data_IF_518412443951
#
_entry.id   IF_518412443951
#
_cell.length_a   1.000
_cell.length_b   1.000
_cell.length_c   1.000
_cell.angle_alpha   90.00
_cell.angle_beta   90.00
_cell.angle_gamma   90.00
#
_symmetry.space_group_name_H-M   'P 1'
#
loop_
_entity.id
_entity.type
_entity.pdbx_description
1 polymer ?
#
# COMPACT_ATOMS: atom_id res chain seq x y z
N UNK A 1 5.98 3.70 -14.80
CA UNK A 1 4.44 2.96 -13.79
C UNK A 1 3.45 3.10 -14.92
N UNK A 2 2.50 2.69 -14.65
CA UNK A 2 1.23 2.54 -15.46
C UNK A 2 0.09 2.50 -14.50
N UNK A 3 -0.61 3.45 -15.03
CA UNK A 3 -2.38 3.48 -14.04
C UNK A 3 -2.93 2.52 -15.08
N UNK A 4 -3.97 1.74 -14.22
CA UNK A 4 -5.02 1.40 -15.48
C UNK A 4 -6.03 1.88 -13.89
N UNK A 5 -7.33 2.10 -14.97
CA UNK A 5 -8.43 2.19 -14.61
C UNK A 5 -9.28 0.70 -14.77
N UNK A 6 -9.69 0.43 -13.31
CA UNK A 6 -10.46 -0.78 -13.65
C UNK A 6 -11.31 -1.10 -12.79
N UNK A 7 -12.64 -1.73 -12.85
CA UNK A 7 -13.89 -2.05 -11.59
C UNK A 7 -13.23 -3.24 -10.42
N UNK A 8 -12.96 -2.24 -9.59
CA UNK A 8 -12.68 -2.38 -8.07
C UNK A 8 -13.77 -2.16 -7.33
N UNK A 9 -13.87 -3.06 -6.09
CA UNK A 9 -15.18 -3.05 -4.98
C UNK A 9 -14.84 -1.69 -4.91
N UNK A 10 -16.39 -1.52 -4.02
CA UNK A 10 -16.74 0.17 -3.60
C UNK A 10 -15.71 0.43 -2.40
N UNK A 11 -15.17 -0.36 -1.60
CA UNK A 11 -14.40 0.02 -0.59
C UNK A 11 -12.99 -0.11 -0.69
N UNK A 12 -12.36 -0.70 -2.12
CA UNK A 12 -11.05 -0.53 -3.01
C UNK A 12 -10.93 0.49 -4.03
N UNK A 13 -10.20 1.69 -3.32
CA UNK A 13 -10.08 2.84 -4.17
C UNK A 13 -8.61 2.69 -5.47
N UNK A 14 -7.96 1.87 -4.75
CA UNK A 14 -6.47 1.04 -5.82
C UNK A 14 -6.03 0.50 -5.22
N UNK A 15 -4.79 -0.53 -5.62
CA UNK A 15 -4.29 -1.72 -5.83
C UNK A 15 -2.86 -1.30 -6.84
N UNK A 16 -1.74 -1.54 -5.91
CA UNK A 16 -0.36 -1.91 -6.52
C UNK A 16 0.07 -2.54 -6.67
N UNK A 17 0.37 -3.14 -7.77
CA UNK A 17 1.04 -4.28 -8.42
C UNK A 17 2.06 -4.12 -9.29
N UNK A 18 3.32 -3.84 -8.83
CA UNK A 18 4.39 -3.48 -9.58
C UNK A 18 4.57 -4.49 -10.79
N UNK A 19 4.59 -3.65 -11.96
CA UNK A 19 4.93 -2.17 -11.97
C UNK A 19 3.78 -1.17 -12.19
N UNK A 20 2.38 -2.06 -12.04
CA UNK A 20 1.12 -1.06 -12.61
C UNK A 20 0.61 -0.78 -11.05
N UNK A 21 -0.05 0.63 -11.22
CA UNK A 21 -1.29 0.76 -10.28
C UNK A 21 -2.50 0.57 -10.85
N UNK A 22 -3.37 0.46 -10.41
CA UNK A 22 -4.96 -0.08 -10.29
C UNK A 22 -5.81 0.41 -9.87
N UNK A 23 -6.57 1.50 -10.45
CA UNK A 23 -7.54 2.68 -9.24
C UNK A 23 -9.06 2.43 -10.15
N UNK A 24 -9.64 2.90 -9.36
CA UNK A 24 -11.06 2.09 -9.39
C UNK A 24 -12.05 3.35 -9.93
N UNK A 25 -11.60 4.89 -10.22
CA UNK A 25 -12.24 6.24 -10.58
C UNK A 25 -11.04 6.70 -11.80
N UNK A 26 -11.48 7.14 -13.02
CA UNK A 26 -10.41 7.56 -13.87
C UNK A 26 -9.63 8.78 -13.44
N UNK A 27 -10.24 9.73 -12.31
CA UNK A 27 -8.83 10.67 -11.75
C UNK A 27 -8.83 10.74 -10.18
N UNK A 28 -7.81 9.73 -10.07
CA UNK A 28 -7.15 9.00 -8.88
C UNK A 28 -6.69 10.63 -8.51
N UNK A 29 -6.82 10.60 -6.87
CA UNK A 29 -5.90 11.67 -6.30
C UNK A 29 -4.39 11.46 -6.61
N UNK A 30 -3.65 12.91 -6.18
CA UNK A 30 -2.46 12.72 -6.21
C UNK A 30 -1.83 11.80 -5.22
N UNK A 31 -2.81 12.37 -3.98
CA UNK A 31 -2.49 11.60 -2.90
C UNK A 31 -2.80 9.73 -2.74
N UNK A 32 -3.60 9.40 -3.34
CA UNK A 32 -3.86 8.18 -3.19
C UNK A 32 -2.63 7.25 -4.60
N UNK A 33 -2.24 8.33 -5.90
CA UNK A 33 -0.78 7.50 -6.14
C UNK A 33 0.03 7.32 -5.77
N UNK A 34 0.33 8.65 -4.44
CA UNK A 34 1.21 8.70 -4.29
C UNK A 34 1.27 7.07 -3.05
N UNK A 35 0.49 6.86 -2.50
CA UNK A 35 0.09 5.56 -1.50
C UNK A 35 0.17 4.54 -2.25
N UNK A 36 -0.52 4.02 -3.45
CA UNK A 36 -0.33 2.88 -4.44
C UNK A 36 1.70 3.01 -4.60
N UNK A 37 2.47 4.37 -5.11
CA UNK A 37 3.85 4.32 -5.52
C UNK A 37 4.64 3.75 -3.70
N UNK A 38 4.13 4.35 -2.43
CA UNK A 38 5.07 4.01 -1.77
C UNK A 38 4.94 2.05 -1.79
N UNK A 39 3.62 1.66 -2.09
CA UNK A 39 3.45 -0.23 -2.06
C UNK A 39 4.46 -0.70 -2.98
N UNK A 40 4.60 0.37 -4.07
CA UNK A 40 5.16 -0.22 -5.42
C UNK A 40 6.67 -0.14 -5.29
N UNK A 41 7.14 0.62 -3.69
CA UNK A 41 8.47 0.52 -3.80
C UNK A 41 9.10 -0.50 -2.63
N UNK A 42 7.45 -0.82 -1.51
CA UNK A 42 8.18 -2.22 -0.81
C UNK A 42 8.26 -3.33 -2.06
N UNK A 43 7.20 -3.40 -3.09
CA UNK A 43 7.00 -3.98 -3.74
C UNK A 43 8.76 -4.89 -3.99
N UNK A 44 8.86 -4.00 -4.76
CA UNK A 44 10.73 -3.92 -5.51
C UNK A 44 11.22 -3.94 -4.21
N UNK A 45 11.55 -3.92 -3.36
CA UNK A 45 12.33 -4.24 -1.86
C UNK A 45 12.24 -5.52 -1.69
N UNK A 46 10.43 -6.34 -1.60
CA UNK A 46 10.38 -7.55 -1.71
C UNK A 46 10.18 -8.82 -2.11
N UNK A 47 9.73 -8.35 -3.48
CA UNK A 47 9.49 -9.03 -4.45
C UNK A 47 7.72 -9.24 -4.48
N UNK A 48 7.06 -9.21 -5.32
CA UNK A 48 5.65 -8.70 -5.84
C UNK A 48 5.35 -10.25 -4.54
N UNK A 49 5.81 -11.43 -4.70
CA UNK A 49 4.96 -12.24 -3.94
C UNK A 49 5.48 -12.50 -2.30
N UNK A 50 6.38 -12.44 -1.98
CA UNK A 50 6.65 -11.70 -0.47
C UNK A 50 6.24 -11.23 -0.01
N UNK A 51 5.94 -9.88 -0.43
CA UNK A 51 4.78 -8.99 -0.44
C UNK A 51 3.77 -8.80 0.16
N UNK A 52 3.28 -9.97 -0.92
CA UNK A 52 1.46 -10.35 -0.39
C UNK A 52 1.20 -11.14 0.11
N UNK A 53 2.75 -12.50 0.24
CA UNK A 53 2.78 -13.12 1.74
C UNK A 53 2.83 -12.60 2.76
N UNK A 54 3.52 -11.59 2.73
CA UNK A 54 3.84 -10.86 4.43
C UNK A 54 2.38 -9.88 4.69
N UNK A 55 2.19 -9.55 3.73
CA UNK A 55 0.63 -8.40 3.88
C UNK A 55 -0.47 -9.28 4.22
N UNK A 56 -0.59 -10.55 3.89
CA UNK A 56 -2.00 -11.39 3.92
C UNK A 56 -1.65 -12.12 5.49
N UNK A 57 -0.27 -11.98 5.72
CA UNK A 57 0.14 -13.06 6.95
C UNK A 57 -0.16 -11.71 7.67
N UNK A 58 0.21 -10.47 8.01
CA UNK A 58 0.24 -9.14 8.78
C UNK A 58 -1.51 -8.98 9.39
N UNK A 59 -1.99 -9.21 7.96
CA UNK A 59 -3.42 -8.41 7.81
C UNK A 59 -4.36 -9.55 9.57
N UNK A 60 -3.72 -10.88 8.67
CA UNK A 60 -4.65 -12.22 9.35
C UNK A 60 -4.15 -11.99 10.92
N UNK A 61 -2.99 -11.35 11.08
CA UNK A 61 -2.36 -11.26 12.47
C UNK A 61 -3.09 -10.56 13.18
N UNK A 62 -3.51 -9.57 12.52
CA UNK A 62 -3.67 -7.96 13.31
C UNK A 62 -5.53 -8.14 13.27
N UNK A 63 -6.15 -8.50 12.57
CA UNK A 63 -7.25 -9.30 12.58
C UNK A 63 -7.50 -10.36 13.57
N UNK A 64 -7.07 -11.02 14.01
CA UNK A 64 -7.39 -12.05 15.11
C UNK A 64 -7.12 -10.64 16.57
N UNK A 65 -5.93 -9.85 16.85
CA UNK A 65 -6.14 -9.12 17.63
C UNK A 65 -7.06 -8.02 17.85
N UNK A 66 -7.15 -7.71 16.74
CA UNK A 66 -8.20 -6.09 17.02
C UNK A 66 -9.75 -6.34 16.41
N UNK A 67 -9.43 -7.77 15.75
CA UNK A 67 -11.55 -8.08 15.60
C UNK A 67 -11.87 -7.30 14.78
N UNK A 68 -11.14 -6.44 13.93
CA UNK A 68 -11.85 -5.21 12.97
C UNK A 68 -10.78 -5.53 11.43
N UNK A 69 -11.68 -5.53 10.64
CA UNK A 69 -11.05 -5.27 9.21
C UNK A 69 -10.18 -4.65 9.03
N UNK A 70 -10.75 -3.18 9.37
CA UNK A 70 -10.13 -2.03 9.07
C UNK A 70 -9.38 -1.51 9.75
N UNK A 71 -9.46 -2.07 10.94
CA UNK A 71 -8.18 -2.05 11.96
C UNK A 71 -6.79 -2.69 11.84
N UNK A 72 -7.11 -3.76 11.26
CA UNK A 72 -5.91 -4.79 10.78
C UNK A 72 -5.57 -4.19 9.47
N UNK A 73 -6.37 -3.69 8.30
CA UNK A 73 -5.65 -3.18 7.55
C UNK A 73 -5.06 -1.96 7.84
N UNK A 74 -5.29 -0.95 8.02
CA UNK A 74 -4.70 -0.13 8.29
C UNK A 74 -3.25 -0.07 9.78
N UNK A 75 -3.09 -1.31 10.29
CA UNK A 75 -2.01 -1.91 11.17
C UNK A 75 -0.62 -2.10 10.50
N UNK A 76 -1.19 -3.05 8.74
CA UNK A 76 0.15 -3.38 8.74
C UNK A 76 0.98 -2.41 8.38
N UNK A 77 2.40 -3.21 8.62
CA UNK A 77 2.80 -2.13 8.40
C UNK A 77 3.78 -1.45 7.21
N UNK A 78 2.94 -2.26 5.76
CA UNK A 78 2.92 -1.16 4.50
C UNK A 78 2.12 -0.36 4.47
N UNK A 79 0.79 -0.66 5.12
CA UNK A 79 -0.21 0.44 4.89
C UNK A 79 0.31 1.88 5.93
N UNK A 80 1.10 1.19 7.47
CA UNK A 80 1.03 2.47 7.80
C UNK A 80 2.15 3.36 7.20
N UNK A 81 3.32 2.73 6.44
CA UNK A 81 4.00 3.71 6.11
C UNK A 81 3.20 4.30 4.53
N UNK A 82 2.65 3.99 4.20
CA UNK A 82 1.79 4.37 2.98
C UNK A 82 1.19 5.79 3.51
N UNK A 83 0.65 5.62 4.81
CA UNK A 83 -0.79 6.67 4.91
C UNK A 83 0.28 7.63 5.60
N UNK A 84 1.54 7.33 6.12
CA UNK A 84 2.02 8.14 6.74
C UNK A 84 2.49 9.55 5.91
N UNK A 85 2.82 8.58 4.88
CA UNK A 85 3.47 9.91 3.76
C UNK A 85 2.89 10.20 2.42
N UNK A 86 1.62 9.56 2.43
CA UNK A 86 0.60 10.03 1.48
C UNK A 86 0.72 11.53 0.57
N UNK A 87 1.03 11.85 1.62
CA UNK A 87 1.00 13.18 1.59
C UNK A 87 2.20 14.48 1.35
N UNK A 88 3.24 13.64 1.31
CA UNK A 88 4.49 14.00 1.60
C UNK A 88 5.18 13.84 0.14
N UNK A 89 5.23 15.44 -0.81
CA UNK A 89 5.27 15.17 -2.04
C UNK A 89 7.23 14.62 -2.70
N UNK A 90 8.26 15.25 -1.35
CA UNK A 90 9.29 14.61 -1.54
C UNK A 90 9.22 13.31 -0.87
N UNK A 91 8.75 12.64 -0.60
CA UNK A 91 8.62 11.58 0.12
C UNK A 91 10.03 10.35 -0.60
N UNK A 92 9.15 9.85 -2.10
CA UNK A 92 9.90 9.23 -2.42
C UNK A 92 10.89 9.11 -3.10
N UNK A 93 11.30 10.60 -3.06
CA UNK A 93 12.85 11.16 -3.74
C UNK A 93 13.69 10.67 -2.23
N UNK A 94 13.03 11.02 -0.99
CA UNK A 94 14.07 10.71 -0.11
C UNK A 94 14.29 9.30 0.92
N UNK A 95 12.92 8.62 0.80
CA UNK A 95 12.37 7.18 0.80
C UNK A 95 13.57 6.41 1.10
N UNK A 96 14.14 5.93 2.70
CA UNK A 96 14.85 4.92 2.92
C UNK A 96 14.44 3.39 2.76
N UNK A 97 15.47 2.74 1.51
CA UNK A 97 15.16 0.88 1.44
C UNK A 97 14.44 0.71 2.76
N UNK A 98 13.31 -0.14 2.90
CA UNK A 98 12.98 -0.85 3.98
C UNK A 98 12.29 0.00 5.16
N UNK A 99 11.75 1.12 4.66
CA UNK A 99 11.14 1.73 5.35
C UNK A 99 10.04 1.75 6.00
N UNK A 100 9.57 0.24 5.54
CA UNK A 100 8.33 -0.45 6.18
C UNK A 100 8.20 -0.84 7.63
N UNK A 101 9.78 -1.83 7.98
CA UNK A 101 10.06 -1.92 9.16
C UNK A 101 9.79 -1.15 10.06
N UNK A 102 9.96 0.14 10.24
CA UNK A 102 9.69 1.14 10.88
C UNK A 102 8.54 0.87 12.03
N UNK A 103 7.26 0.56 10.79
CA UNK A 103 6.07 0.18 11.75
C UNK A 103 5.42 -0.89 11.97
N UNK A 104 6.54 -2.22 12.16
CA UNK A 104 5.92 -3.64 12.21
C UNK A 104 5.77 -3.67 13.60
#
# INVERSE_FOLDING_TARGET
MRIFVVPLPKYIAGIALWPFILVRRKNPSTQLIRHEQIHLHQQIELGIFLFYIWYSTEFLLRLFWTRSAAKAYRSICFEQEAYAYQTDESYLDTRKKWAFLTYL
#
